data_IF_209018098764
#
_entry.id   IF_209018098764
#
_cell.length_a   1.000
_cell.length_b   1.000
_cell.length_c   1.000
_cell.angle_alpha   90.00
_cell.angle_beta   90.00
_cell.angle_gamma   90.00
#
_symmetry.space_group_name_H-M   'P 1'
#
loop_
_entity.id
_entity.type
_entity.pdbx_description
1 polymer ?
#
# COMPACT_ATOMS: atom_id res chain seq x y z
N UNK A 1 -2.46 10.39 -9.66
CA UNK A 1 -0.80 10.30 -9.35
C UNK A 1 -0.53 9.86 -8.04
N UNK A 2 -1.04 10.35 -7.04
CA UNK A 2 -0.31 10.12 -5.66
C UNK A 2 -0.90 9.14 -5.55
N UNK A 3 -2.54 7.95 -5.94
CA UNK A 3 -2.68 7.28 -5.67
C UNK A 3 -2.46 5.71 -6.57
N UNK A 4 -1.39 6.28 -7.73
CA UNK A 4 -0.25 4.94 -8.12
C UNK A 4 -0.24 3.97 -7.12
N UNK A 5 0.76 4.35 -5.96
CA UNK A 5 1.50 3.69 -4.79
C UNK A 5 0.13 2.99 -4.13
N UNK A 6 -0.51 3.58 -4.39
CA UNK A 6 -2.47 3.39 -3.69
C UNK A 6 -2.64 2.02 -4.34
N UNK A 7 -2.91 1.63 -5.80
CA UNK A 7 -3.12 0.53 -6.37
C UNK A 7 -2.22 -0.41 -6.13
N UNK A 8 -0.95 -0.18 -6.62
CA UNK A 8 0.43 -1.10 -6.66
C UNK A 8 0.70 -1.28 -5.57
N UNK A 9 0.62 -0.66 -4.57
CA UNK A 9 0.96 -1.18 -3.70
C UNK A 9 0.00 -2.34 -2.46
N UNK A 10 -1.39 -2.09 -2.62
CA UNK A 10 -2.34 -2.40 -2.26
C UNK A 10 -2.51 -3.82 -2.68
N UNK A 11 -2.04 -4.05 -4.03
CA UNK A 11 -2.32 -5.37 -4.81
C UNK A 11 -1.05 -6.26 -4.37
N UNK A 12 -0.19 -5.39 -4.22
CA UNK A 12 1.55 -6.26 -3.78
C UNK A 12 1.57 -6.47 -2.78
N UNK A 13 1.07 -5.96 -1.69
CA UNK A 13 0.89 -6.10 -0.03
C UNK A 13 -0.05 -7.23 0.24
N UNK A 14 -1.56 -7.36 -1.04
CA UNK A 14 -1.97 -8.71 -0.37
C UNK A 14 -2.16 -9.77 -1.27
N UNK A 15 -2.28 -9.36 -2.54
CA UNK A 15 -2.50 -9.91 -3.69
C UNK A 15 -0.40 -11.40 -4.16
N UNK A 16 -0.07 -10.40 -4.19
CA UNK A 16 1.42 -10.60 -4.56
C UNK A 16 2.26 -11.14 -3.26
N UNK A 17 2.18 -10.74 -2.01
CA UNK A 17 2.90 -11.32 -0.61
C UNK A 17 1.99 -12.96 -1.04
N UNK A 18 0.51 -13.21 -0.99
CA UNK A 18 0.27 -14.17 -0.85
C UNK A 18 1.01 -15.73 -1.51
N UNK A 19 0.90 -14.70 -3.23
CA UNK A 19 1.54 -15.75 -3.79
C UNK A 19 3.49 -15.88 -4.25
N UNK A 20 3.85 -14.88 -3.21
CA UNK A 20 5.21 -14.94 -2.66
C UNK A 20 5.23 -16.15 -1.76
N UNK A 21 4.52 -16.17 -0.60
CA UNK A 21 4.69 -17.11 0.49
C UNK A 21 4.33 -18.65 0.15
N UNK A 22 3.09 -18.86 -1.60
CA UNK A 22 3.14 -20.00 -1.36
C UNK A 22 4.41 -20.51 -2.33
N UNK A 23 5.05 -19.70 -3.07
CA UNK A 23 5.58 -20.28 -4.78
C UNK A 23 7.32 -19.97 -4.20
N UNK A 24 7.52 -19.08 -3.17
CA UNK A 24 8.77 -18.62 -3.03
C UNK A 24 8.89 -19.23 -1.59
N UNK A 25 8.39 -18.85 -0.68
CA UNK A 25 8.07 -19.64 0.97
C UNK A 25 7.97 -20.94 1.32
N UNK A 26 7.53 -21.52 -0.50
CA UNK A 26 6.71 -22.85 -0.23
C UNK A 26 5.91 -23.34 0.69
N UNK A 27 5.57 -22.20 1.52
CA UNK A 27 4.15 -22.60 2.36
C UNK A 27 3.04 -22.92 1.56
N UNK A 28 1.95 -24.17 2.10
CA UNK A 28 0.89 -24.39 1.83
C UNK A 28 -0.14 -23.40 1.62
N UNK A 29 -1.02 -23.86 0.76
CA UNK A 29 -2.27 -22.76 0.46
C UNK A 29 -3.26 -22.62 1.62
N UNK A 30 -3.03 -23.23 2.93
CA UNK A 30 -3.66 -22.86 3.80
C UNK A 30 -2.87 -22.32 5.45
N UNK A 31 -1.90 -22.42 5.10
CA UNK A 31 -0.67 -21.73 6.19
C UNK A 31 -1.09 -20.59 5.33
N UNK A 32 -0.68 -20.21 3.77
CA UNK A 32 -0.23 -18.76 3.04
C UNK A 32 -1.77 -17.84 3.35
N UNK A 33 -2.63 -18.59 3.36
CA UNK A 33 -4.14 -17.93 3.35
C UNK A 33 -4.51 -17.21 4.94
N UNK A 34 -3.87 -18.23 6.11
CA UNK A 34 -4.12 -17.76 7.48
C UNK A 34 -2.99 -16.68 8.04
N UNK A 35 -1.80 -17.28 6.93
CA UNK A 35 -0.81 -16.14 7.29
C UNK A 35 -1.41 -14.15 6.84
N UNK A 36 -2.15 -14.70 5.63
CA UNK A 36 -2.70 -13.02 5.52
C UNK A 36 -3.73 -12.89 5.78
N UNK A 37 -4.43 -13.72 6.18
CA UNK A 37 -5.92 -13.41 7.42
C UNK A 37 -5.46 -12.53 8.47
N UNK A 38 -4.67 -13.09 9.24
CA UNK A 38 -3.82 -12.61 10.05
C UNK A 38 -3.25 -11.08 10.02
N UNK A 39 -2.80 -11.26 8.88
CA UNK A 39 -1.78 -9.43 8.24
C UNK A 39 -3.43 -9.08 8.06
N UNK A 40 -4.50 -9.14 7.36
CA UNK A 40 -5.22 -8.37 7.40
C UNK A 40 -6.19 -7.88 8.52
N UNK A 41 -6.44 -8.86 8.96
CA UNK A 41 -6.82 -8.58 10.76
C UNK A 41 -6.15 -7.48 11.39
N UNK A 42 -4.69 -7.74 11.43
CA UNK A 42 -4.04 -6.81 12.02
C UNK A 42 -3.89 -5.53 11.80
N UNK A 43 -3.74 -5.65 10.56
CA UNK A 43 -3.86 -4.15 9.67
C UNK A 43 -5.29 -3.63 9.71
N UNK A 44 -6.00 -3.86 9.51
CA UNK A 44 -7.68 -3.16 10.39
C UNK A 44 -7.32 -2.44 11.22
N UNK A 45 -6.66 -3.20 12.52
CA UNK A 45 -6.27 -2.21 13.84
C UNK A 45 -5.81 -1.27 13.48
N UNK A 46 -4.69 -1.77 12.43
CA UNK A 46 -3.48 -0.25 12.53
C UNK A 46 -4.11 0.93 11.33
N UNK A 47 -5.35 0.73 10.43
CA UNK A 47 -5.95 1.08 9.93
C UNK A 47 -7.10 2.26 10.84
N UNK A 48 -7.30 1.95 11.94
CA UNK A 48 -8.13 2.64 12.88
C UNK A 48 -7.00 3.47 13.66
N UNK A 49 -6.31 2.81 13.99
CA UNK A 49 -5.06 3.87 14.94
C UNK A 49 -4.35 4.60 14.77
N UNK A 50 -4.06 4.13 13.48
CA UNK A 50 -2.71 4.92 12.36
C UNK A 50 -3.90 6.22 11.11
N UNK A 51 -4.55 5.63 10.88
CA UNK A 51 -5.69 5.89 9.65
C UNK A 51 -6.17 7.60 10.35
N UNK A 52 -7.09 6.96 11.89
CA UNK A 52 -7.81 7.93 12.73
C UNK A 52 -6.93 8.58 13.62
N UNK A 53 -6.38 7.98 14.22
CA UNK A 53 -5.71 8.84 15.32
C UNK A 53 -4.44 10.12 14.91
N UNK A 54 -3.13 9.04 14.28
CA UNK A 54 -2.48 9.97 13.54
C UNK A 54 -2.82 11.16 12.98
N UNK A 55 -4.46 10.70 11.74
CA UNK A 55 -4.17 11.64 11.12
C UNK A 55 -5.02 12.89 11.31
N UNK A 56 -5.71 13.04 12.60
CA UNK A 56 -6.37 14.07 13.49
C UNK A 56 -5.17 14.61 14.21
N UNK A 57 -3.90 13.94 14.70
CA UNK A 57 -2.97 14.44 15.38
C UNK A 57 -2.07 15.34 14.30
N UNK A 58 -1.51 14.65 13.18
CA UNK A 58 -0.39 15.15 12.28
C UNK A 58 -0.76 15.35 10.95
N UNK A 59 -2.52 15.90 10.81
CA UNK A 59 -3.17 15.82 9.67
C UNK A 59 -2.82 14.52 8.20
N UNK A 60 -3.07 15.13 7.07
CA UNK A 60 -3.65 13.88 6.14
C UNK A 60 -2.20 13.56 5.26
N UNK A 61 -1.57 14.83 5.14
CA UNK A 61 -0.14 14.90 4.18
C UNK A 61 0.64 14.02 4.72
N UNK A 62 1.06 14.17 6.14
CA UNK A 62 2.49 13.89 6.64
C UNK A 62 2.18 12.72 6.80
N UNK A 63 1.11 11.93 7.45
CA UNK A 63 0.85 10.27 7.74
C UNK A 63 0.93 9.51 6.41
N UNK A 64 0.62 10.07 5.28
CA UNK A 64 0.13 9.75 3.70
C UNK A 64 1.81 9.43 3.29
N UNK A 65 2.57 9.90 3.43
CA UNK A 65 4.07 10.35 3.28
C UNK A 65 4.80 10.03 4.02
N UNK A 66 4.48 9.94 5.14
CA UNK A 66 4.88 8.51 6.30
C UNK A 66 5.01 7.12 5.83
N UNK A 67 3.61 7.02 5.69
CA UNK A 67 3.55 5.74 5.08
C UNK A 67 4.22 5.04 3.98
N UNK A 68 3.97 5.99 2.71
CA UNK A 68 4.59 5.64 1.79
C UNK A 68 6.24 5.69 2.05
N UNK A 69 6.59 6.50 2.85
CA UNK A 69 8.31 6.37 2.57
C UNK A 69 8.63 5.00 3.59
N UNK A 70 7.83 4.73 4.57
CA UNK A 70 8.12 3.72 5.40
C UNK A 70 8.12 2.16 4.43
N UNK A 71 7.09 2.35 3.12
CA UNK A 71 6.56 1.39 2.73
C UNK A 71 7.46 1.16 1.51
N UNK A 72 8.39 2.07 1.22
CA UNK A 72 9.54 2.42 0.15
C UNK A 72 10.72 1.72 0.85
N UNK A 73 11.23 2.05 2.13
CA UNK A 73 12.17 1.54 2.70
C UNK A 73 12.10 0.50 2.78
N UNK A 74 11.09 0.06 4.10
CA UNK A 74 10.88 -1.26 4.22
C UNK A 74 10.56 -2.79 3.35
N UNK A 75 9.74 -2.43 2.29
CA UNK A 75 8.97 -3.83 1.68
C UNK A 75 10.16 -4.52 1.02
N UNK A 76 10.98 -4.05 0.45
CA UNK A 76 12.07 -4.83 -0.03
C UNK A 76 13.14 -5.75 0.90
N UNK A 77 13.40 -5.59 2.30
CA UNK A 77 14.11 -6.22 3.27
C UNK A 77 12.48 -7.22 3.76
N UNK A 78 11.74 -6.69 3.92
CA UNK A 78 10.50 -7.66 4.52
C UNK A 78 9.91 -8.82 3.31
N UNK A 79 9.87 -8.59 1.66
CA UNK A 79 10.08 -9.46 1.06
C UNK A 79 11.06 -10.67 1.36
N UNK A 80 12.13 -10.36 1.60
CA UNK A 80 13.59 -11.37 1.95
C UNK A 80 13.54 -11.98 3.24
N UNK A 81 12.37 -11.85 3.91
CA UNK A 81 12.09 -12.72 4.65
C UNK A 81 11.01 -13.82 4.47
N UNK A 82 10.46 -13.97 3.31
CA UNK A 82 9.43 -15.25 2.58
C UNK A 82 10.40 -16.42 2.17
N UNK A 83 11.54 -16.23 1.67
CA UNK A 83 11.88 -17.34 1.11
C UNK A 83 13.03 -18.41 1.80
N UNK A 84 12.92 -17.90 3.54
CA UNK A 84 13.57 -18.47 4.45
C UNK A 84 12.55 -19.57 4.81
N UNK A 85 11.19 -19.64 4.08
CA UNK A 85 9.98 -20.27 4.57
C UNK A 85 9.71 -20.65 6.05
N UNK A 86 10.42 -19.84 6.77
CA UNK A 86 9.95 -20.02 8.53
C UNK A 86 8.34 -18.88 8.42
N UNK A 87 7.61 -19.92 9.10
CA UNK A 87 5.98 -18.97 8.81
C UNK A 87 5.93 -17.78 9.59
N UNK A 88 6.90 -18.11 10.60
CA UNK A 88 6.35 -16.75 11.89
C UNK A 88 7.38 -15.78 10.95
N UNK A 89 8.51 -15.42 9.97
CA UNK A 89 9.09 -14.47 9.49
C UNK A 89 8.27 -14.43 8.45
N UNK A 90 7.59 -15.44 7.76
CA UNK A 90 6.84 -14.91 6.53
C UNK A 90 5.46 -13.89 7.19
N UNK A 91 5.14 -14.26 8.41
CA UNK A 91 3.72 -13.92 9.52
C UNK A 91 4.24 -12.23 9.50
N UNK A 92 5.01 -11.91 10.19
CA UNK A 92 6.01 -10.49 10.04
C UNK A 92 6.00 -9.96 8.58
N UNK A 93 6.86 -10.40 7.85
CA UNK A 93 6.69 -9.65 7.06
C UNK A 93 4.98 -9.17 6.38
N UNK A 94 4.28 -10.71 6.11
CA UNK A 94 2.81 -9.93 5.86
C UNK A 94 2.37 -8.85 6.55
N UNK A 95 2.31 -8.82 7.95
CA UNK A 95 1.97 -8.24 8.83
C UNK A 95 2.14 -6.68 8.43
N UNK A 96 3.59 -6.04 8.74
CA UNK A 96 4.23 -5.38 8.40
C UNK A 96 3.86 -4.78 7.18
N UNK A 97 4.34 -5.44 5.68
CA UNK A 97 3.66 -4.92 4.16
C UNK A 97 2.07 -4.49 4.38
N UNK A 98 1.52 -5.28 4.87
CA UNK A 98 -0.24 -4.95 5.29
C UNK A 98 -0.61 -3.97 6.14
N UNK A 99 0.57 -3.77 7.08
CA UNK A 99 0.50 -2.69 7.92
C UNK A 99 0.90 -0.61 7.62
N UNK A 100 2.01 -0.80 6.70
CA UNK A 100 2.54 0.03 5.94
C UNK A 100 0.94 0.78 4.81
N UNK A 101 0.97 -0.57 4.16
CA UNK A 101 -0.81 -0.53 3.37
C UNK A 101 -1.99 0.45 3.64
N UNK A 102 -2.34 0.11 4.84
CA UNK A 102 -3.11 0.83 6.23
C UNK A 102 -2.63 2.11 6.59
N UNK A 103 -1.41 2.46 6.69
CA UNK A 103 -1.08 3.60 6.86
C UNK A 103 -0.86 4.54 6.15
N UNK A 104 -0.88 4.45 4.54
CA UNK A 104 -1.19 5.47 3.56
C UNK A 104 -2.61 5.45 3.17
N UNK A 105 -3.13 4.33 3.30
CA UNK A 105 -4.80 3.98 2.68
C UNK A 105 -6.05 4.99 3.47
N UNK A 106 -5.38 5.16 5.02
CA UNK A 106 -6.16 6.03 5.68
C UNK A 106 -6.51 7.50 5.35
N UNK A 107 -5.66 7.67 5.33
CA UNK A 107 -5.73 9.40 4.93
C UNK A 107 -6.60 9.82 3.48
N UNK A 108 -6.70 8.72 2.62
CA UNK A 108 -7.70 8.70 1.76
C UNK A 108 -9.01 8.81 2.03
N UNK A 109 -9.16 8.35 2.66
CA UNK A 109 -10.83 8.51 3.41
C UNK A 109 -11.19 10.19 3.65
N UNK A 110 -9.92 10.70 4.05
CA UNK A 110 -10.22 12.44 4.62
C UNK A 110 -10.11 12.77 3.40
N UNK A 111 -8.56 12.76 2.90
CA UNK A 111 -8.22 14.24 2.03
C UNK A 111 -9.16 13.63 0.90
N UNK A 112 -9.24 13.11 0.30
CA UNK A 112 -9.94 12.88 -1.21
C UNK A 112 -11.71 13.92 -0.89
N UNK A 113 -12.45 13.70 -0.06
CA UNK A 113 -13.39 14.34 0.18
C UNK A 113 -12.82 16.21 0.19
N UNK A 114 -11.67 16.14 1.25
CA UNK A 114 -11.42 18.01 0.98
C UNK A 114 -10.67 18.79 0.28
N UNK A 115 -10.20 17.76 -0.91
CA UNK A 115 -9.64 18.28 -1.81
C UNK A 115 -10.46 18.69 -3.26
N UNK A 116 -12.00 18.46 -3.32
CA UNK A 116 -13.03 18.72 -4.19
C UNK A 116 -14.07 19.25 -3.82
N UNK A 117 -14.69 20.23 -4.37
CA UNK A 117 -16.03 20.74 -4.48
C UNK A 117 -17.23 19.82 -4.00
N UNK A 118 -17.79 20.23 -3.05
CA UNK A 118 -18.77 19.24 -2.51
C UNK A 118 -20.30 18.89 -4.07
N UNK A 119 -20.45 19.83 -5.10
CA UNK A 119 -20.95 19.44 -6.20
C UNK A 119 -20.44 18.08 -6.84
N UNK A 120 -19.25 18.24 -6.72
CA UNK A 120 -18.48 16.98 -7.73
C UNK A 120 -17.68 16.31 -7.07
N UNK A 121 -18.08 16.14 -5.60
CA UNK A 121 -16.98 15.57 -4.90
C UNK A 121 -17.02 13.86 -5.01
N UNK A 122 -18.24 13.06 -5.22
CA UNK A 122 -18.16 11.69 -5.20
C UNK A 122 -17.41 11.45 -6.22
N UNK A 123 -18.15 12.05 -7.72
CA UNK A 123 -17.87 11.97 -9.24
C UNK A 123 -15.68 11.86 -9.10
N UNK A 124 -15.94 13.12 -8.63
CA UNK A 124 -14.31 13.26 -8.70
C UNK A 124 -12.93 12.39 -8.11
N UNK A 125 -14.38 12.10 -6.69
CA UNK A 125 -13.11 11.05 -5.86
C UNK A 125 -13.36 9.76 -6.66
N UNK A 126 -14.16 9.45 -7.05
CA UNK A 126 -14.27 7.67 -7.90
C UNK A 126 -13.35 7.94 -9.15
N UNK A 127 -13.32 8.95 -9.79
CA UNK A 127 -12.11 8.90 -10.67
C UNK A 127 -10.73 9.02 -10.18
N UNK A 128 -10.36 9.88 -9.29
CA UNK A 128 -8.92 10.30 -8.76
C UNK A 128 -8.68 8.61 -7.86
N UNK A 129 -9.39 7.72 -7.64
CA UNK A 129 -9.53 6.73 -6.69
C UNK A 129 -9.42 5.69 -7.84
N UNK A 130 -10.35 5.17 -8.49
CA UNK A 130 -10.44 4.03 -9.36
C UNK A 130 -9.27 3.98 -10.61
N UNK A 131 -9.21 5.00 -11.26
CA UNK A 131 -8.54 5.17 -12.40
C UNK A 131 -6.95 4.37 -12.22
N UNK A 132 -6.32 5.34 -11.20
CA UNK A 132 -4.96 4.80 -10.74
C UNK A 132 -5.01 3.84 -10.13
N UNK A 133 -5.97 3.39 -9.38
CA UNK A 133 -5.73 1.86 -8.52
C UNK A 133 -6.13 1.10 -9.62
N UNK A 134 -6.92 1.17 -10.40
CA UNK A 134 -7.43 -0.20 -11.41
C UNK A 134 -5.93 -0.23 -12.51
N UNK A 135 -5.28 0.65 -12.94
CA UNK A 135 -4.84 1.07 -13.88
C UNK A 135 -3.16 0.47 -13.12
N UNK A 136 -2.97 0.82 -12.04
CA UNK A 136 -1.28 0.29 -11.65
C UNK A 136 -1.68 -0.49 -10.29
N UNK A 137 -2.94 -1.19 -9.90
CA UNK A 137 -3.32 -2.68 -9.64
C UNK A 137 -3.29 -3.55 -10.79
N UNK A 138 -3.93 -3.66 -11.12
CA UNK A 138 -3.89 -4.07 -12.48
C UNK A 138 -2.87 -4.79 -13.27
N UNK A 139 -1.98 -3.53 -13.70
CA UNK A 139 -0.69 -3.95 -14.26
C UNK A 139 0.30 -4.29 -13.10
N UNK A 140 0.08 -4.29 -11.76
CA UNK A 140 1.25 -5.05 -11.00
C UNK A 140 1.72 -6.27 -10.89
N UNK A 141 0.51 -7.35 -11.11
CA UNK A 141 1.15 -9.13 -11.29
C UNK A 141 2.02 -8.95 -12.48
N UNK A 142 1.65 -8.20 -13.86
CA UNK A 142 2.75 -8.74 -14.73
C UNK A 142 3.79 -7.40 -14.52
N UNK A 143 3.56 -6.66 -14.53
CA UNK A 143 4.90 -5.79 -14.17
C UNK A 143 6.11 -6.49 -13.05
N UNK A 144 5.50 -7.27 -12.01
CA UNK A 144 6.12 -7.91 -10.98
C UNK A 144 6.70 -8.88 -11.37
N UNK A 145 5.62 -10.07 -12.50
CA UNK A 145 6.29 -11.35 -13.05
C UNK A 145 7.19 -10.67 -14.08
N UNK A 146 7.25 -9.56 -15.11
CA UNK A 146 8.30 -9.29 -15.92
C UNK A 146 9.38 -8.78 -15.62
N UNK A 147 9.66 -8.10 -14.45
CA UNK A 147 10.65 -7.69 -13.18
C UNK A 147 11.73 -8.87 -12.86
N UNK A 148 10.73 -10.45 -12.32
CA UNK A 148 11.33 -11.55 -11.94
C UNK A 148 11.97 -12.19 -13.00
N UNK A 149 11.13 -12.61 -14.38
CA UNK A 149 11.89 -13.20 -15.87
C UNK A 149 12.89 -12.46 -15.73
N UNK A 150 13.06 -10.91 -16.50
CA UNK A 150 14.23 -9.58 -16.78
C UNK A 150 15.12 -10.03 -15.90
N UNK A 151 15.15 -9.84 -15.02
CA UNK A 151 16.44 -9.94 -13.93
C UNK A 151 16.37 -11.39 -13.28
N UNK A 152 15.79 -12.59 -14.02
CA UNK A 152 16.07 -13.85 -12.96
C UNK A 152 16.16 -13.64 -11.79
N UNK A 153 15.54 -12.99 -11.17
CA UNK A 153 15.43 -13.17 -9.82
C UNK A 153 13.99 -12.91 -8.93
N UNK A 154 13.54 -13.66 -7.83
CA UNK A 154 12.60 -14.20 -7.51
C UNK A 154 11.86 -12.55 -6.95
N UNK A 155 12.69 -12.15 -6.42
CA UNK A 155 12.40 -11.13 -5.54
C UNK A 155 12.71 -9.64 -6.49
N UNK A 156 13.13 -9.33 -7.63
CA UNK A 156 12.66 -8.11 -8.47
C UNK A 156 11.88 -7.60 -8.74
N UNK A 157 10.56 -8.65 -8.96
CA UNK A 157 9.27 -7.68 -9.13
C UNK A 157 8.96 -7.31 -7.95
N UNK A 158 9.66 -7.75 -6.95
CA UNK A 158 9.08 -6.42 -5.90
C UNK A 158 9.37 -5.11 -6.02
N UNK A 159 10.54 -4.43 -7.09
CA UNK A 159 11.04 -3.16 -7.32
C UNK A 159 9.78 -2.42 -8.06
N UNK A 160 8.77 -3.18 -8.92
CA UNK A 160 7.52 -2.46 -9.14
C UNK A 160 6.83 -1.60 -8.30
N UNK A 161 6.22 -2.11 -6.98
CA UNK A 161 5.97 -1.52 -6.03
C UNK A 161 6.47 -1.00 -5.11
N UNK A 162 7.98 -1.12 -4.86
CA UNK A 162 8.52 -0.19 -4.38
C UNK A 162 8.74 1.42 -4.89
N UNK A 163 8.99 0.97 -6.20
CA UNK A 163 9.46 2.23 -7.07
C UNK A 163 7.37 3.24 -7.05
N UNK A 164 6.65 2.58 -7.27
CA UNK A 164 5.41 2.86 -7.18
C UNK A 164 4.76 3.34 -5.84
N UNK A 165 5.29 3.02 -4.76
CA UNK A 165 5.10 4.15 -3.29
C UNK A 165 5.80 4.84 -3.38
N UNK A 166 7.42 4.73 -3.61
CA UNK A 166 8.33 5.91 -3.69
C UNK A 166 7.93 7.50 -4.46
N UNK A 167 7.21 6.96 -5.80
CA UNK A 167 7.19 8.00 -7.25
C UNK A 167 5.92 8.61 -5.80
N UNK A 168 4.79 7.80 -5.62
CA UNK A 168 3.69 8.56 -5.19
C UNK A 168 4.24 9.28 -3.23
N UNK A 169 5.15 9.06 -2.45
CA UNK A 169 5.61 9.68 -1.80
C UNK A 169 6.35 10.67 -1.78
N UNK A 170 7.15 10.99 -3.11
CA UNK A 170 7.81 12.54 -3.68
C UNK A 170 6.67 13.83 -4.36
N UNK A 171 5.96 12.47 -5.44
CA UNK A 171 5.01 13.34 -5.75
C UNK A 171 4.22 14.11 -4.57
N UNK A 172 3.24 13.32 -3.63
CA UNK A 172 2.63 13.65 -2.77
C UNK A 172 3.03 14.58 -1.71
N UNK A 173 4.18 14.62 -1.49
CA UNK A 173 5.57 16.05 -0.51
C UNK A 173 5.65 17.07 -1.48
N UNK A 174 5.47 16.88 -2.79
CA UNK A 174 6.08 18.57 -3.76
C UNK A 174 4.65 18.73 -3.69
N UNK A 175 3.17 17.96 -4.32
CA UNK A 175 2.10 18.39 -4.75
C UNK A 175 0.52 18.24 -4.18
N UNK A 176 0.95 17.52 -2.63
CA UNK A 176 -0.31 17.26 -1.80
C UNK A 176 0.00 18.56 -0.74
N UNK A 177 -1.36 19.05 -0.61
CA UNK A 177 -1.59 20.51 0.12
C UNK A 177 -2.40 20.05 1.37
N UNK A 178 -1.88 20.04 2.49
CA UNK A 178 -2.39 20.02 3.66
C UNK A 178 -3.64 20.15 3.91
N UNK A 179 -4.67 19.47 4.78
CA UNK A 179 -6.33 19.88 4.46
C UNK A 179 -6.72 19.95 5.81
N UNK A 180 -5.96 19.34 7.24
CA UNK A 180 -6.29 19.41 8.02
C UNK A 180 -7.01 20.57 8.96
N UNK A 181 -6.83 22.06 8.41
CA UNK A 181 -7.64 23.16 8.60
C UNK A 181 -8.50 24.02 7.38
N UNK A 182 -8.72 22.94 6.40
CA UNK A 182 -9.81 23.53 5.70
C UNK A 182 -11.05 23.33 5.84
N UNK A 183 -12.07 24.20 5.94
CA UNK A 183 -13.26 24.49 5.65
C UNK A 183 -13.98 23.43 4.39
N UNK A 184 -14.91 22.49 4.67
CA UNK A 184 -15.09 21.28 3.81
C UNK A 184 -16.63 21.78 3.24
N UNK A 185 -17.65 23.07 4.37
CA UNK A 185 -18.52 23.09 4.30
C UNK A 185 -19.15 23.82 3.17
N UNK A 186 -18.07 24.15 2.00
CA UNK A 186 -18.12 25.31 0.71
C UNK A 186 -18.48 24.43 -0.50
#
# INVERSE_FOLDING_TARGET
>A
LISIGLGAGWYSAYFATVNHIKLIGKADPVTAATIMMIAGAVSFVAYILLGGVLVDKWGRKPVLILGYTLAAITWYPLYKLIPTGDPVKMGIAAVLLATWTAMYYGPYGSLFPEMFPAKVRYTAMSVAYHFPVGIFGGIAPYAMLWFTQKFNDPLAGVWFPVISVAVSAILGAIFLKETKKVDISK
#
